data_IF_281411407783
#
_entry.id   IF_281411407783
#
_cell.length_a   1.000
_cell.length_b   1.000
_cell.length_c   1.000
_cell.angle_alpha   90.00
_cell.angle_beta   90.00
_cell.angle_gamma   90.00
#
_symmetry.space_group_name_H-M   'P 1'
#
loop_
_entity.id
_entity.type
_entity.pdbx_description
1 polymer ?
#
# COMPACT_ATOMS: atom_id res chain seq x y z
N UNK A 1 -11.37 24.49 6.54
CA UNK A 1 -9.71 23.68 7.15
C UNK A 1 -9.92 22.49 6.39
N UNK A 2 -8.88 21.91 5.65
CA UNK A 2 -8.24 20.77 5.21
C UNK A 2 -8.16 20.29 6.07
N UNK A 3 -8.67 18.63 6.71
CA UNK A 3 -8.83 17.75 7.60
C UNK A 3 -6.79 17.13 6.53
N UNK A 4 -5.74 17.39 7.11
CA UNK A 4 -4.46 16.59 6.47
C UNK A 4 -4.47 15.02 7.54
N UNK A 5 -4.55 14.48 6.03
CA UNK A 5 -5.12 13.25 6.35
C UNK A 5 -3.97 12.50 7.28
N UNK A 6 -3.58 11.20 7.46
CA UNK A 6 -2.66 10.45 7.70
C UNK A 6 -1.76 10.41 6.70
N UNK A 7 -0.12 10.31 6.62
CA UNK A 7 1.02 10.68 5.78
C UNK A 7 0.57 9.27 4.91
N UNK A 8 1.06 9.24 3.38
CA UNK A 8 0.54 8.04 2.72
C UNK A 8 1.80 7.58 1.68
N UNK A 9 2.00 6.50 1.11
CA UNK A 9 2.74 6.26 0.19
C UNK A 9 2.12 5.38 -1.24
N UNK A 10 2.44 5.60 -1.88
CA UNK A 10 2.27 5.43 -3.39
C UNK A 10 3.11 4.17 -3.56
N UNK A 11 3.10 3.05 -3.66
CA UNK A 11 3.93 1.60 -3.81
C UNK A 11 3.30 0.97 -5.43
N UNK A 12 4.42 0.57 -6.19
CA UNK A 12 3.65 0.23 -7.26
C UNK A 12 4.26 -1.25 -7.27
N UNK A 13 3.49 -2.20 -7.96
CA UNK A 13 3.46 -3.31 -7.76
C UNK A 13 3.20 -3.89 -9.19
N UNK A 14 4.33 -4.93 -9.39
CA UNK A 14 4.12 -5.37 -11.02
C UNK A 14 4.14 -7.03 -11.26
N UNK A 15 3.51 -7.38 -12.07
CA UNK A 15 3.15 -8.68 -12.70
C UNK A 15 1.95 -9.08 -12.61
N UNK A 16 1.84 -10.76 -13.36
CA UNK A 16 0.22 -11.17 -13.46
C UNK A 16 -1.02 -11.24 -12.26
N UNK A 17 -0.14 -11.08 -10.90
CA UNK A 17 -0.93 -11.87 -9.33
C UNK A 17 -0.97 -10.16 -9.08
N UNK A 18 -0.53 -9.06 -9.28
CA UNK A 18 -0.51 -7.84 -8.68
C UNK A 18 -1.91 -7.21 -8.63
N UNK A 19 -3.17 -7.47 -9.06
CA UNK A 19 -4.56 -7.51 -9.12
C UNK A 19 -5.06 -7.89 -7.40
N UNK A 20 -4.71 -9.44 -7.66
CA UNK A 20 -5.05 -10.33 -6.60
C UNK A 20 -4.03 -9.67 -5.60
N UNK A 21 -3.29 -9.33 -5.18
CA UNK A 21 -2.49 -9.27 -3.89
C UNK A 21 -3.03 -7.79 -3.70
N UNK A 22 -3.24 -6.69 -4.44
CA UNK A 22 -3.87 -5.48 -3.66
C UNK A 22 -4.81 -5.89 -3.08
N UNK A 23 -5.85 -6.40 -4.03
CA UNK A 23 -7.00 -6.59 -3.34
C UNK A 23 -7.37 -7.45 -2.03
N UNK A 24 -5.79 -7.99 -2.13
CA UNK A 24 -6.12 -8.84 -0.42
C UNK A 24 -5.46 -7.88 0.67
N UNK A 25 -4.63 -7.12 0.09
CA UNK A 25 -4.06 -6.07 1.10
C UNK A 25 -5.02 -5.18 1.48
N UNK A 26 -5.88 -4.88 0.74
CA UNK A 26 -7.19 -3.73 0.68
C UNK A 26 -7.97 -4.49 2.27
N UNK A 27 -8.30 -5.62 2.15
CA UNK A 27 -9.28 -6.89 2.70
C UNK A 27 -8.53 -6.87 4.20
N UNK A 28 -6.76 -6.64 4.35
CA UNK A 28 -6.35 -7.02 5.69
C UNK A 28 -6.15 -5.83 6.20
N UNK A 29 -6.77 -4.56 6.15
CA UNK A 29 -6.97 -3.19 6.83
C UNK A 29 -7.01 -3.23 8.10
N UNK A 30 -7.69 -4.51 8.93
CA UNK A 30 -8.01 -4.35 9.92
C UNK A 30 -7.13 -4.52 11.14
N UNK A 31 -5.91 -5.17 10.86
CA UNK A 31 -4.83 -6.11 11.68
C UNK A 31 -3.64 -4.71 12.40
N UNK A 32 -3.64 -4.35 13.36
CA UNK A 32 -2.91 -3.50 13.90
C UNK A 32 -0.96 -3.58 13.27
N UNK A 33 -1.00 -4.64 13.20
CA UNK A 33 0.86 -4.80 12.41
C UNK A 33 1.13 -5.56 10.98
N UNK A 34 -0.08 -4.94 10.22
CA UNK A 34 0.08 -4.91 9.03
C UNK A 34 -0.22 -3.47 8.71
N UNK A 35 0.55 -3.01 7.86
CA UNK A 35 0.56 -1.56 6.95
C UNK A 35 -0.73 -1.39 6.41
N UNK A 36 -1.66 -0.97 6.96
CA UNK A 36 -2.66 -0.37 6.53
C UNK A 36 -3.32 0.31 4.88
N UNK A 37 -3.62 -0.65 3.90
CA UNK A 37 -4.01 -0.31 2.54
C UNK A 37 -5.28 0.33 2.36
N UNK A 38 -5.18 1.25 2.13
CA UNK A 38 -6.38 2.48 1.28
C UNK A 38 -7.47 1.77 0.46
N UNK A 39 -6.19 1.57 -0.59
CA UNK A 39 -7.10 1.03 -1.71
C UNK A 39 -6.08 0.76 -3.02
N UNK A 40 -6.57 0.42 -4.09
CA UNK A 40 -4.75 0.50 -5.20
C UNK A 40 -5.52 1.08 -6.48
N UNK A 41 -4.59 1.56 -7.10
CA UNK A 41 -5.40 2.06 -8.61
C UNK A 41 -4.70 0.83 -9.68
N UNK A 42 -5.84 0.82 -10.69
CA UNK A 42 -4.98 -0.37 -11.83
C UNK A 42 -4.73 0.77 -13.20
N UNK A 43 -3.80 0.15 -13.43
CA UNK A 43 -3.32 0.61 -14.28
C UNK A 43 -3.41 -0.31 -15.83
N UNK A 44 -4.52 0.09 -16.74
CA UNK A 44 -4.66 -0.65 -17.77
C UNK A 44 -3.74 -1.14 -18.64
N UNK A 45 -2.40 -0.35 -18.61
CA UNK A 45 -1.44 -0.04 -19.78
C UNK A 45 -0.54 -1.03 -19.54
N UNK A 46 -0.01 -1.36 -18.18
CA UNK A 46 1.04 -1.96 -17.52
C UNK A 46 1.37 -3.44 -16.68
N UNK A 47 0.31 -3.77 -16.54
CA UNK A 47 -0.28 -4.90 -15.79
C UNK A 47 0.99 -4.29 -14.27
N UNK A 48 0.56 -3.11 -14.16
CA UNK A 48 0.72 -2.52 -12.73
C UNK A 48 0.19 -2.00 -11.85
N UNK A 49 -0.36 -2.17 -10.42
CA UNK A 49 -1.09 -2.23 -9.67
C UNK A 49 -0.01 -0.56 -8.83
N UNK A 50 -0.89 0.50 -8.58
CA UNK A 50 -0.52 1.53 -7.63
C UNK A 50 -1.08 1.14 -6.20
N UNK A 51 -0.40 0.88 -5.38
CA UNK A 51 -0.94 0.74 -3.96
C UNK A 51 -0.74 1.94 -3.09
N UNK A 52 -2.11 2.62 -2.44
CA UNK A 52 -2.00 3.43 -1.43
C UNK A 52 -2.22 3.38 -0.08
N UNK A 53 -0.82 3.55 0.81
CA UNK A 53 -0.38 2.66 1.94
C UNK A 53 -0.69 3.99 2.98
N UNK A 54 -0.36 3.50 4.28
CA UNK A 54 -0.18 4.33 5.14
C UNK A 54 1.25 4.46 5.16
N UNK A 55 1.96 6.12 5.58
CA UNK A 55 3.60 5.78 5.76
C UNK A 55 3.98 5.31 7.09
N UNK A 56 4.97 4.50 6.92
CA UNK A 56 5.73 3.96 8.33
C UNK A 56 6.99 4.28 8.62
N UNK A 57 6.77 5.44 9.47
CA UNK A 57 8.11 6.44 9.59
C UNK A 57 9.41 5.67 10.03
N UNK A 58 9.05 4.71 10.76
CA UNK A 58 10.06 4.04 11.47
C UNK A 58 11.17 2.92 10.30
N UNK A 59 10.54 3.22 9.08
CA UNK A 59 11.26 2.77 7.92
C UNK A 59 11.38 1.33 8.38
N UNK A 60 12.84 0.68 7.45
CA UNK A 60 13.23 -0.94 6.95
C UNK A 60 13.69 -1.42 8.37
N UNK A 61 12.71 -2.49 8.91
CA UNK A 61 13.64 -3.04 10.11
C UNK A 61 15.09 -3.64 10.22
N UNK A 62 15.16 -3.67 8.82
CA UNK A 62 17.10 -4.18 8.42
C UNK A 62 17.97 -3.32 8.87
N UNK A 63 17.98 -1.75 8.96
CA UNK A 63 18.45 -1.06 8.91
C UNK A 63 18.88 -0.53 10.39
N UNK A 64 18.12 -1.89 11.67
CA UNK A 64 18.71 -1.60 12.60
C UNK A 64 19.53 -2.63 13.61
N UNK A 65 19.42 -3.75 12.53
CA UNK A 65 20.11 -4.71 13.16
C UNK A 65 21.46 -5.27 11.98
#
# INVERSE_FOLDING_TARGET
MQKLGPPIVLIKINGARAKREASFYVQLSCHPHIVRTYGFIDSDSSASIMLVQEYAPGGDLSNLL
#
